data_IF_234835303371
#
_entry.id   IF_234835303371
#
_cell.length_a   1.000
_cell.length_b   1.000
_cell.length_c   1.000
_cell.angle_alpha   90.00
_cell.angle_beta   90.00
_cell.angle_gamma   90.00
#
_symmetry.space_group_name_H-M   'P 1'
#
loop_
_entity.id
_entity.type
_entity.pdbx_description
1 polymer ?
#
# COMPACT_ATOMS: atom_id res chain seq x y z
N UNK A 1 -6.03 0.68 -8.71
CA UNK A 1 -5.30 1.32 -8.74
C UNK A 1 -5.46 2.22 -10.50
N UNK A 2 -5.41 1.83 -11.38
CA UNK A 2 -5.93 2.21 -12.73
C UNK A 2 -7.28 2.54 -12.79
N UNK A 3 -8.50 2.28 -12.34
CA UNK A 3 -9.92 2.46 -12.07
C UNK A 3 -9.99 3.56 -10.91
N UNK A 4 -9.95 3.72 -9.64
CA UNK A 4 -9.98 4.53 -8.80
C UNK A 4 -9.54 5.75 -9.48
N UNK A 5 -8.38 5.69 -9.85
CA UNK A 5 -7.62 7.36 -9.96
C UNK A 5 -7.64 7.49 -11.41
N UNK A 6 -8.10 6.85 -12.57
CA UNK A 6 -8.75 7.91 -13.59
C UNK A 6 -7.84 8.39 -14.18
N UNK A 7 -8.15 9.39 -14.65
CA UNK A 7 -7.33 10.64 -15.54
C UNK A 7 -6.21 11.19 -14.81
N UNK A 8 -6.08 11.49 -13.30
CA UNK A 8 -5.24 11.63 -12.71
C UNK A 8 -4.37 10.71 -12.64
N UNK A 9 -4.04 9.67 -13.05
CA UNK A 9 -2.87 8.45 -13.30
C UNK A 9 -2.57 8.94 -14.53
N UNK A 10 -1.32 9.47 -14.95
CA UNK A 10 -0.64 9.39 -16.41
C UNK A 10 -0.42 8.21 -17.21
N UNK A 11 -0.93 7.99 -18.27
CA UNK A 11 -0.80 6.68 -18.99
C UNK A 11 0.82 6.86 -19.76
N UNK A 12 1.39 6.18 -19.58
CA UNK A 12 2.99 5.51 -20.15
C UNK A 12 2.63 5.33 -21.89
N UNK A 13 3.34 6.17 -22.47
CA UNK A 13 3.34 5.24 -23.80
C UNK A 13 3.97 3.92 -24.36
N UNK A 14 3.82 2.93 -25.14
CA UNK A 14 4.83 1.71 -25.11
C UNK A 14 6.25 2.00 -25.22
N UNK A 15 6.76 2.83 -26.09
CA UNK A 15 8.46 3.32 -25.40
C UNK A 15 9.02 3.73 -23.93
N UNK A 16 8.41 3.90 -23.27
CA UNK A 16 8.32 4.59 -22.12
C UNK A 16 8.26 3.44 -21.24
N UNK A 17 7.08 2.88 -21.20
CA UNK A 17 6.81 1.19 -20.56
C UNK A 17 7.97 0.57 -20.96
N UNK A 18 8.37 0.51 -21.67
CA UNK A 18 9.86 -1.10 -22.59
C UNK A 18 10.72 -0.02 -21.62
N UNK A 19 11.40 1.54 -21.20
CA UNK A 19 11.90 1.44 -20.68
C UNK A 19 12.44 1.88 -19.25
N UNK A 20 10.89 1.19 -18.70
CA UNK A 20 10.37 1.06 -16.98
C UNK A 20 10.65 -0.14 -16.41
N UNK A 21 9.92 -1.27 -17.57
CA UNK A 21 10.04 -2.26 -17.26
C UNK A 21 10.98 -3.14 -17.27
N UNK A 22 11.99 -3.81 -16.74
CA UNK A 22 12.99 -4.22 -16.27
C UNK A 22 14.60 -3.05 -15.98
N UNK A 23 14.20 -2.15 -15.28
CA UNK A 23 14.79 -1.28 -14.93
C UNK A 23 15.65 -0.34 -13.87
N UNK A 24 15.58 -1.60 -12.98
CA UNK A 24 16.36 -1.90 -11.81
C UNK A 24 16.37 -3.05 -11.74
N UNK A 25 18.05 -3.39 -10.57
CA UNK A 25 19.13 -4.26 -10.44
C UNK A 25 18.48 -4.94 -9.50
N UNK A 26 18.23 -4.08 -8.19
CA UNK A 26 18.06 -4.30 -7.14
C UNK A 26 16.84 -3.25 -6.41
N UNK A 27 16.43 -3.93 -5.46
CA UNK A 27 15.16 -3.55 -4.40
C UNK A 27 15.57 -3.24 -2.97
N UNK A 28 15.57 -2.16 -2.42
CA UNK A 28 16.34 -1.54 -1.80
C UNK A 28 14.59 -1.17 -0.96
N UNK A 29 14.07 -1.96 0.58
CA UNK A 29 12.97 -1.56 0.53
C UNK A 29 13.36 -0.87 2.80
N UNK A 30 12.82 -0.02 2.58
CA UNK A 30 13.00 0.87 4.16
C UNK A 30 11.24 0.58 4.94
N UNK A 31 12.09 -0.15 6.20
CA UNK A 31 10.54 -0.63 6.93
C UNK A 31 11.13 -0.24 8.56
N UNK A 32 10.01 0.81 8.26
CA UNK A 32 9.86 1.77 10.16
C UNK A 32 8.49 1.07 10.47
N UNK A 33 7.92 0.70 10.04
CA UNK A 33 6.11 0.74 10.47
C UNK A 33 5.47 -0.42 10.24
N UNK A 34 4.30 -0.59 10.36
CA UNK A 34 3.45 -1.30 9.99
C UNK A 34 2.07 -0.63 10.67
N UNK A 35 0.83 -0.79 9.61
CA UNK A 35 -0.78 0.00 10.18
C UNK A 35 -1.30 -1.41 9.78
N UNK A 36 -2.47 -0.84 10.94
CA UNK A 36 -3.33 -2.04 10.98
C UNK A 36 -4.78 -1.18 9.88
N UNK A 37 -5.60 -2.09 9.18
CA UNK A 37 -6.32 -1.74 8.10
C UNK A 37 -7.10 -2.13 7.77
N UNK A 38 -8.34 -1.66 7.76
CA UNK A 38 -9.63 -2.63 7.18
C UNK A 38 -10.41 -2.09 6.01
N UNK A 39 -11.01 -3.13 5.48
CA UNK A 39 -12.03 -2.67 4.13
C UNK A 39 -12.69 -1.46 4.09
N UNK A 40 -12.86 -0.93 3.33
CA UNK A 40 -13.58 0.29 3.53
C UNK A 40 -14.14 0.53 1.87
N UNK A 41 -14.98 -0.04 1.38
CA UNK A 41 -15.39 -0.41 0.20
C UNK A 41 -16.64 0.84 -0.50
N UNK A 42 -16.85 1.45 0.90
CA UNK A 42 -17.92 2.31 0.81
C UNK A 42 -17.17 4.40 0.95
N UNK A 43 -16.10 4.54 1.24
CA UNK A 43 -15.60 5.68 1.36
C UNK A 43 -15.15 6.18 0.11
N UNK A 44 -15.65 7.58 -0.13
CA UNK A 44 -15.92 9.15 -0.51
C UNK A 44 -17.18 9.21 -1.66
N UNK A 45 -17.90 9.78 -1.61
CA UNK A 45 -18.15 10.34 -3.03
C UNK A 45 -17.47 10.83 -4.09
N UNK A 46 -17.58 10.28 -5.29
CA UNK A 46 -17.10 10.76 -6.63
C UNK A 46 -16.11 11.58 -7.22
N UNK A 47 -16.69 13.15 -6.23
CA UNK A 47 -16.27 14.58 -6.93
C UNK A 47 -14.99 14.75 -6.61
N UNK A 48 -14.76 14.41 -5.40
CA UNK A 48 -13.20 14.27 -5.16
C UNK A 48 -12.17 13.55 -4.21
N UNK A 49 -12.27 12.24 -4.89
CA UNK A 49 -11.31 11.18 -4.35
C UNK A 49 -9.94 12.05 -4.06
N UNK A 50 -9.29 11.72 -2.99
CA UNK A 50 -7.34 12.09 -3.47
C UNK A 50 -6.97 9.96 -3.09
N UNK A 51 -5.78 10.38 -3.04
CA UNK A 51 -4.93 9.45 -2.92
C UNK A 51 -5.05 8.58 -1.51
N UNK A 52 -5.89 8.56 -0.53
CA UNK A 52 -6.26 7.96 0.28
C UNK A 52 -7.06 7.68 0.14
N UNK A 53 -8.50 7.61 -0.52
CA UNK A 53 -9.68 7.58 -0.77
C UNK A 53 -9.89 6.75 -2.12
N UNK A 54 -8.64 6.92 -2.65
CA UNK A 54 -8.36 5.55 -3.99
C UNK A 54 -7.74 4.18 -3.15
N UNK A 55 -7.12 4.14 -2.57
CA UNK A 55 -7.30 3.18 -1.46
C UNK A 55 -8.53 2.40 -0.91
N UNK A 56 -9.21 2.59 -0.71
CA UNK A 56 -10.71 1.88 0.04
C UNK A 56 -10.27 1.86 1.44
N UNK A 57 -9.25 1.84 1.87
CA UNK A 57 -8.94 1.15 3.08
C UNK A 57 -8.94 2.33 4.47
N UNK A 58 -9.52 2.16 5.71
CA UNK A 58 -9.60 2.56 6.73
C UNK A 58 -8.69 2.29 7.71
N UNK A 59 -7.63 3.41 8.14
CA UNK A 59 -6.81 3.07 9.26
C UNK A 59 -6.82 2.98 10.81
N UNK A 60 -6.87 1.95 11.55
CA UNK A 60 -7.37 1.65 12.78
C UNK A 60 -6.35 1.70 13.43
N UNK A 61 -6.14 3.49 13.95
CA UNK A 61 -5.40 4.00 15.28
C UNK A 61 -6.24 3.90 16.50
N UNK A 62 -5.75 2.84 17.30
CA UNK A 62 -5.90 3.40 19.02
C UNK A 62 -6.00 4.32 19.37
N UNK A 63 -7.39 5.22 18.94
CA UNK A 63 -7.37 6.44 19.40
C UNK A 63 -8.36 6.25 20.96
N UNK A 64 -7.47 6.29 22.19
CA UNK A 64 -8.03 5.33 23.30
C UNK A 64 -9.31 6.33 24.08
N UNK A 65 -10.77 5.73 23.54
CA UNK A 65 -11.86 5.83 23.62
C UNK A 65 -12.42 4.33 23.70
N UNK A 66 -12.52 4.21 25.57
CA UNK A 66 -12.70 3.11 26.49
C UNK A 66 -13.99 2.00 25.12
N UNK A 67 -13.55 0.71 24.60
CA UNK A 67 -14.15 -0.59 24.92
C UNK A 67 -13.30 -1.54 23.99
N UNK A 68 -12.10 -2.27 24.16
CA UNK A 68 -11.55 -3.56 24.14
C UNK A 68 -11.28 -3.88 22.31
N UNK A 69 -10.16 -3.13 21.73
CA UNK A 69 -9.31 -3.84 20.81
C UNK A 69 -8.04 -4.48 22.21
N UNK A 70 -7.91 -5.76 22.38
CA UNK A 70 -7.05 -6.40 22.90
C UNK A 70 -5.63 -6.01 22.01
N UNK A 71 -4.45 -5.50 22.25
CA UNK A 71 -3.86 -5.59 21.89
C UNK A 71 -2.86 -6.91 22.34
N UNK A 72 -3.46 -8.15 21.78
CA UNK A 72 -2.89 -9.30 22.36
C UNK A 72 -1.46 -9.15 21.39
N UNK A 73 -0.04 -9.08 22.01
CA UNK A 73 1.11 -9.56 21.26
C UNK A 73 0.54 -11.14 20.64
N UNK A 74 0.26 -11.04 19.17
CA UNK A 74 0.63 -12.34 18.65
C UNK A 74 1.84 -12.12 17.95
N UNK A 75 2.66 -13.15 18.83
CA UNK A 75 3.97 -13.62 18.37
C UNK A 75 4.21 -13.29 16.38
N UNK A 76 5.46 -13.37 16.25
CA UNK A 76 6.27 -13.49 14.68
C UNK A 76 6.03 -12.45 14.05
N UNK A 77 6.11 -11.26 13.42
CA UNK A 77 7.07 -9.92 12.58
C UNK A 77 8.39 -10.46 12.44
N UNK A 78 8.72 -11.80 12.36
CA UNK A 78 10.28 -12.09 11.86
C UNK A 78 10.19 -11.63 10.32
N UNK A 79 10.79 -10.59 9.64
CA UNK A 79 10.59 -9.81 8.44
C UNK A 79 12.35 -10.42 8.10
N UNK A 80 12.35 -11.73 7.94
CA UNK A 80 13.46 -12.01 7.04
C UNK A 80 13.69 -11.82 5.89
N UNK A 81 13.61 -10.63 5.57
CA UNK A 81 14.41 -10.35 4.08
C UNK A 81 15.02 -10.86 3.56
N UNK A 82 15.56 -11.87 4.17
CA UNK A 82 16.66 -12.23 2.58
C UNK A 82 15.95 -13.30 1.01
N UNK A 83 15.19 -11.87 0.53
CA UNK A 83 14.98 -12.72 -1.19
C UNK A 83 15.99 -12.26 -1.58
N UNK A 84 17.31 -12.22 -1.48
CA UNK A 84 18.34 -12.65 -2.53
C UNK A 84 17.65 -12.97 -3.77
N UNK A 85 17.37 -11.80 -4.90
CA UNK A 85 16.83 -12.39 -5.87
C UNK A 85 18.28 -12.10 -7.09
N UNK A 86 18.86 -13.18 -6.85
CA UNK A 86 20.12 -13.05 -7.49
C UNK A 86 19.60 -14.55 -8.09
N UNK A 87 20.03 -14.84 -9.01
CA UNK A 87 20.46 -15.75 -10.13
C UNK A 87 19.29 -15.89 -11.42
N UNK A 88 20.05 -15.51 -12.57
CA UNK A 88 19.20 -15.84 -14.15
C UNK A 88 19.13 -15.18 -14.94
#
# INVERSE_FOLDING_TARGET
>A
MKENTGSKLPKFSQSQSKQLINSMDFLGINYYTFLYVKDDPHHAPSNKRNFRADMAAKSIFSSNSTSGVRQTCSKSVLINIKCIITKG
#
